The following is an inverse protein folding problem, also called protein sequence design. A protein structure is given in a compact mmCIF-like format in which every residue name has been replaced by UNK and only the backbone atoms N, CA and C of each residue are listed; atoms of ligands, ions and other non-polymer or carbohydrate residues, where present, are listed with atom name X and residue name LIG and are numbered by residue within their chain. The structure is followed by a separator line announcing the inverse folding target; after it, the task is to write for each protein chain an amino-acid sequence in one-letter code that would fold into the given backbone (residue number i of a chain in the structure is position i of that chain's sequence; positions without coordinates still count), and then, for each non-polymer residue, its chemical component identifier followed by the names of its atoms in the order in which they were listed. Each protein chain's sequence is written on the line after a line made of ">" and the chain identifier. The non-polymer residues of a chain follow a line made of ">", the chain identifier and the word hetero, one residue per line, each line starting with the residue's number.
data_IF_700737993926
#
_entry.id   IF_700737993926
#
_cell.length_a   1.000
_cell.length_b   1.000
_cell.length_c   1.000
_cell.angle_alpha   90.00
_cell.angle_beta   90.00
_cell.angle_gamma   90.00
#
_symmetry.space_group_name_H-M   'P 1'
#
loop_
_entity.id
_entity.type
_entity.pdbx_description
1 polymer ?
#
# COMPACT_ATOMS: atom_id res chain seq x y z
N UNK A 1 -21.92 -8.19 -15.15
CA UNK A 1 -21.11 -6.79 -15.60
C UNK A 1 -19.87 -6.63 -14.68
N UNK A 2 -18.47 -6.68 -15.65
CA UNK A 2 -17.95 -6.70 -14.65
C UNK A 2 -17.41 -5.35 -14.33
N UNK A 3 -17.02 -5.00 -12.60
CA UNK A 3 -17.07 -3.32 -12.61
C UNK A 3 -15.83 -2.64 -13.17
N UNK A 4 -15.88 -1.75 -13.40
CA UNK A 4 -14.86 -0.84 -14.58
C UNK A 4 -14.34 -0.32 -12.95
N UNK A 5 -13.02 -0.01 -12.72
CA UNK A 5 -12.42 0.79 -12.15
C UNK A 5 -11.68 1.98 -12.59
N UNK A 6 -11.48 3.08 -12.03
CA UNK A 6 -10.48 3.81 -12.52
C UNK A 6 -8.96 3.53 -12.25
N UNK A 7 -8.26 2.86 -11.42
CA UNK A 7 -7.47 2.45 -11.07
C UNK A 7 -7.63 0.87 -10.23
N UNK A 8 -6.38 0.22 -10.78
CA UNK A 8 -6.08 -1.18 -10.11
C UNK A 8 -4.41 -1.13 -9.32
N UNK A 9 -4.29 -1.47 -8.67
CA UNK A 9 -3.13 -1.60 -7.95
C UNK A 9 -2.65 -3.34 -7.51
N UNK A 10 -1.84 -3.50 -8.27
CA UNK A 10 -1.24 -4.96 -8.09
C UNK A 10 -0.17 -5.01 -6.98
N UNK A 11 -0.50 -5.91 -6.21
CA UNK A 11 0.51 -6.28 -5.05
C UNK A 11 0.26 -5.03 -3.85
N UNK A 12 -0.18 -5.79 -2.74
CA UNK A 12 -0.26 -5.41 -1.29
C UNK A 12 0.51 -4.82 -0.14
N UNK A 13 1.90 -4.62 -0.79
CA UNK A 13 3.03 -4.65 -0.19
C UNK A 13 3.19 -2.94 0.24
N UNK A 14 3.74 -2.62 0.96
CA UNK A 14 3.66 -1.03 1.66
C UNK A 14 3.05 -0.11 0.63
N UNK A 15 4.05 -0.39 -0.42
CA UNK A 15 3.70 0.81 -1.36
C UNK A 15 2.34 0.63 -2.55
N UNK A 16 1.61 -0.60 -2.90
CA UNK A 16 0.71 -1.11 -2.80
C UNK A 16 -0.14 -0.68 -1.78
N UNK A 17 -0.38 -0.91 -1.14
CA UNK A 17 -1.21 -0.39 0.61
C UNK A 17 -1.42 1.25 0.29
N UNK A 18 -0.37 2.36 0.24
CA UNK A 18 -0.25 3.43 0.37
C UNK A 18 -0.81 3.96 -1.09
N UNK A 19 -0.75 3.75 -2.40
CA UNK A 19 -0.94 3.83 -3.20
C UNK A 19 -2.29 3.63 -3.67
N UNK A 20 -3.32 2.27 -3.26
CA UNK A 20 -4.56 1.91 -3.20
C UNK A 20 -5.48 3.27 -2.03
N UNK A 21 -4.89 3.40 -1.44
CA UNK A 21 -5.34 3.91 -0.21
C UNK A 21 -5.72 5.74 -0.69
N UNK A 22 -4.11 6.02 -1.51
CA UNK A 22 -4.46 7.50 -1.73
C UNK A 22 -5.31 7.63 -3.10
N UNK A 23 -5.43 6.80 -3.72
CA UNK A 23 -6.09 6.68 -4.79
C UNK A 23 -7.81 7.00 -4.28
N UNK A 24 -8.10 5.85 -3.50
CA UNK A 24 -9.66 5.93 -2.75
C UNK A 24 -10.20 6.95 -2.55
N UNK A 25 -8.88 7.76 -1.47
CA UNK A 25 -8.83 8.89 -0.49
C UNK A 25 -9.28 10.05 -1.83
N UNK A 26 -8.83 10.17 -2.88
CA UNK A 26 -8.73 11.05 -3.86
C UNK A 26 -10.55 10.70 -5.06
N UNK A 27 -11.25 9.85 -4.65
CA UNK A 27 -12.31 9.73 -4.72
C UNK A 27 -12.07 8.42 -6.22
N UNK A 28 -11.45 7.91 -6.39
CA UNK A 28 -11.04 7.35 -7.74
C UNK A 28 -11.78 5.75 -7.06
N UNK A 29 -12.67 5.05 -7.94
CA UNK A 29 -12.82 3.58 -7.65
C UNK A 29 -11.78 2.72 -8.24
N UNK A 30 -11.06 2.36 -6.73
CA UNK A 30 -9.89 1.40 -6.93
C UNK A 30 -10.21 0.06 -6.49
N UNK A 31 -9.40 -0.98 -7.29
CA UNK A 31 -9.11 -2.12 -6.71
C UNK A 31 -7.59 -2.30 -6.54
N UNK A 32 -7.66 -3.07 -5.40
CA UNK A 32 -5.90 -3.75 -4.79
C UNK A 32 -5.97 -5.05 -5.26
N UNK A 33 -5.47 -5.83 -5.83
CA UNK A 33 -5.08 -7.15 -6.06
C UNK A 33 -4.16 -7.78 -5.22
N UNK A 34 -4.58 -8.62 -4.67
CA UNK A 34 -3.14 -9.43 -3.95
C UNK A 34 -3.05 -10.85 -3.93
N UNK A 35 -2.52 -11.30 -4.08
CA UNK A 35 -1.88 -13.04 -4.26
C UNK A 35 -2.76 -13.84 -2.76
N UNK A 36 -2.61 -12.67 -1.42
CA UNK A 36 -3.01 -13.36 0.16
C UNK A 36 -3.41 -12.06 0.67
N UNK A 37 -4.44 -11.84 0.96
CA UNK A 37 -5.19 -10.59 1.63
C UNK A 37 -4.66 -10.77 3.26
N UNK A 38 -3.64 -12.20 3.75
CA UNK A 38 -3.04 -12.21 5.30
C UNK A 38 -1.76 -11.71 5.52
N UNK A 39 -1.28 -11.45 3.85
CA UNK A 39 -0.03 -10.90 3.30
C UNK A 39 0.15 -9.48 3.21
N UNK A 40 -0.84 -8.93 3.25
CA UNK A 40 -1.02 -7.51 2.76
C UNK A 40 -0.14 -6.66 4.14
N UNK A 41 1.17 -5.53 3.74
CA UNK A 41 1.64 -4.72 4.47
C UNK A 41 2.60 -5.40 5.18
N UNK A 42 3.15 -6.92 4.76
CA UNK A 42 4.34 -7.80 5.65
C UNK A 42 5.18 -7.34 5.20
N UNK A 43 5.76 -7.48 6.68
CA UNK A 43 7.34 -6.98 7.36
C UNK A 43 8.38 -8.41 7.07
N UNK A 44 8.60 -8.68 5.76
CA UNK A 44 9.14 -10.17 5.53
C UNK A 44 10.48 -10.17 6.34
N UNK A 45 11.83 -9.12 6.38
CA UNK A 45 12.84 -9.18 6.36
C UNK A 45 12.90 -9.01 8.23
N UNK A 46 12.63 -7.64 8.79
CA UNK A 46 12.73 -7.70 10.11
C UNK A 46 10.93 -6.47 10.65
N UNK A 47 10.83 -7.48 11.85
CA UNK A 47 9.33 -6.23 12.34
C UNK A 47 9.51 -5.24 12.32
N UNK A 48 10.34 -4.36 11.86
CA UNK A 48 10.89 -2.76 12.31
C UNK A 48 10.45 -1.99 10.70
N UNK A 49 10.06 -0.70 11.00
CA UNK A 49 9.98 0.16 10.16
C UNK A 49 10.25 1.39 10.75
N UNK A 50 10.97 2.34 9.68
CA UNK A 50 12.30 3.34 9.89
C UNK A 50 13.74 2.56 9.58
N UNK A 51 14.52 3.08 10.05
CA UNK A 51 16.11 3.37 10.17
C UNK A 51 16.87 4.30 9.47
N UNK A 52 17.69 3.48 9.17
CA UNK A 52 19.05 4.77 8.46
C UNK A 52 18.39 4.88 6.56
N UNK A 53 18.22 6.18 6.22
CA UNK A 53 17.33 6.42 5.26
C UNK A 53 15.82 6.18 4.97
N UNK A 54 15.26 4.96 5.27
CA UNK A 54 14.08 4.80 5.49
C UNK A 54 13.37 5.12 6.55
N UNK A 55 13.94 5.74 8.00
CA UNK A 55 12.85 6.63 8.34
C UNK A 55 12.96 7.96 7.61
N UNK A 56 13.01 8.98 7.31
CA UNK A 56 13.40 9.79 6.17
C UNK A 56 11.93 9.31 5.47
N UNK A 57 12.67 8.76 4.38
CA UNK A 57 11.22 8.40 3.76
C UNK A 57 9.82 8.00 4.14
N UNK A 58 9.65 7.41 5.42
CA UNK A 58 8.73 7.07 5.85
C UNK A 58 7.99 8.78 6.40
N UNK A 59 8.72 10.09 6.69
CA UNK A 59 8.33 11.08 7.31
C UNK A 59 8.33 11.82 6.18
N UNK A 60 8.62 11.45 5.08
CA UNK A 60 7.98 12.21 3.61
C UNK A 60 6.66 11.47 3.21
N UNK A 61 6.41 10.04 3.11
CA UNK A 61 5.14 9.45 3.18
C UNK A 61 4.17 10.22 4.35
N UNK A 62 4.51 9.97 5.00
CA UNK A 62 3.42 10.75 6.48
C UNK A 62 3.52 12.21 6.31
N UNK A 63 4.03 13.31 6.02
CA UNK A 63 3.97 14.63 5.60
C UNK A 63 2.65 14.98 4.17
N UNK A 64 3.26 13.72 3.32
CA UNK A 64 2.03 13.52 2.10
C UNK A 64 0.92 12.94 2.50
N UNK A 65 0.89 12.41 4.03
CA UNK A 65 -0.95 11.92 4.60
C UNK A 65 -1.45 10.78 4.20
N UNK A 66 0.17 10.06 3.94
CA UNK A 66 0.33 8.92 4.02
C UNK A 66 -0.05 7.51 5.70
N UNK A 67 -0.17 6.41 5.43
CA UNK A 67 -0.77 5.85 6.53
C UNK A 67 0.51 4.62 7.07
N UNK A 68 1.38 5.18 6.85
CA UNK A 68 2.23 3.47 7.04
C UNK A 68 3.05 4.40 8.33
N UNK A 69 3.40 5.32 8.82
CA UNK A 69 3.60 6.19 10.27
C UNK A 69 2.43 5.75 11.28
N UNK A 70 1.18 6.12 11.31
CA UNK A 70 0.65 6.06 11.95
C UNK A 70 0.35 4.31 11.72
N UNK A 71 0.45 3.85 11.13
CA UNK A 71 0.09 2.37 11.55
C UNK A 71 1.22 1.56 12.59
N UNK A 72 2.66 2.19 12.37
CA UNK A 72 3.67 1.95 12.87
C UNK A 72 3.44 2.35 14.06
N UNK A 73 3.63 3.59 14.69
CA UNK A 73 3.11 4.27 15.88
C UNK A 73 1.85 3.23 16.64
N UNK A 74 0.70 2.89 16.06
CA UNK A 74 -0.02 2.04 16.85
C UNK A 74 0.41 0.87 17.32
N UNK A 75 1.40 0.30 16.59
CA UNK A 75 1.92 -1.32 17.18
C UNK A 75 3.45 -0.91 17.03
N UNK A 76 3.94 -0.06 17.37
CA UNK A 76 5.06 -0.51 17.97
C UNK A 76 5.44 -0.58 19.70
N UNK A 77 5.77 -1.75 19.60
CA UNK A 77 6.91 -2.29 20.53
C UNK A 77 7.80 -1.18 21.20
N UNK A 78 9.08 -1.06 20.54
CA UNK A 78 10.16 -0.27 20.91
C UNK A 78 10.34 1.08 19.89
N UNK A 79 11.14 2.16 20.58
CA UNK A 79 11.18 2.82 19.15
C UNK A 79 12.41 3.25 19.93
N UNK A 80 13.65 3.79 18.65
CA UNK A 80 15.03 4.29 19.02
C UNK A 80 15.38 5.10 17.93
N UNK A 81 16.03 6.34 18.45
CA UNK A 81 16.44 6.80 17.06
C UNK A 81 17.64 6.88 16.98
N UNK A 82 18.43 6.52 15.83
CA UNK A 82 19.34 5.64 15.32
C UNK A 82 19.84 7.65 15.01
N UNK A 83 21.82 7.18 14.91
CA UNK A 83 22.64 8.09 14.37
C UNK A 83 22.33 9.76 15.33
N UNK A 84 22.29 9.64 16.62
CA UNK A 84 22.33 10.55 17.13
C UNK A 84 23.44 11.41 17.45
N UNK A 85 24.48 10.77 17.32
CA UNK A 85 26.10 11.08 17.67
C UNK A 85 26.47 12.22 15.81
N UNK A 86 25.58 11.95 14.64
CA UNK A 86 25.85 12.29 13.76
C UNK A 86 24.81 13.70 13.17
N UNK A 87 24.74 14.46 13.95
CA UNK A 87 23.75 15.30 14.15
C UNK A 87 22.26 15.57 13.65
N UNK A 88 21.23 16.62 13.60
CA UNK A 88 20.05 16.21 13.60
C UNK A 88 19.54 16.08 12.43
N UNK A 89 20.03 16.21 11.19
CA UNK A 89 19.94 16.07 9.60
C UNK A 89 20.05 14.35 9.62
N UNK A 90 20.80 13.56 10.38
CA UNK A 90 21.06 12.29 10.66
C UNK A 90 20.53 11.26 11.25
N UNK A 91 19.52 11.79 12.18
CA UNK A 91 18.65 11.66 13.03
C UNK A 91 17.54 10.57 12.05
N UNK A 92 18.08 8.97 12.60
CA UNK A 92 16.94 8.28 11.84
C UNK A 92 16.04 7.19 12.77
N UNK A 93 14.26 7.67 12.82
CA UNK A 93 13.75 7.05 13.95
C UNK A 93 13.51 5.63 13.00
N UNK A 94 13.46 4.49 14.31
CA UNK A 94 13.38 3.11 13.78
C UNK A 94 12.50 2.61 14.63
N UNK A 95 10.97 1.87 14.62
CA UNK A 95 10.40 1.61 15.19
C UNK A 95 10.41 -0.37 15.00
N UNK A 96 10.24 -0.72 16.37
CA UNK A 96 9.77 -2.41 16.34
C UNK A 96 8.53 -2.64 16.82
N UNK A 97 8.13 -3.26 15.43
CA UNK A 97 6.51 -3.10 15.55
C UNK A 97 6.12 -4.90 15.82
N UNK A 98 4.98 -5.18 16.18
CA UNK A 98 4.24 -6.42 16.00
C UNK A 98 3.85 -6.45 14.65
N UNK A 99 5.17 -7.53 14.43
CA UNK A 99 4.90 -7.88 12.56
C UNK A 99 3.13 -8.74 12.03
N UNK A 100 2.72 -9.44 13.59
CA UNK A 100 0.50 -9.74 13.52
C UNK A 100 -0.01 -8.67 13.07
N UNK A 101 -0.05 -7.63 14.23
CA UNK A 101 -0.86 -6.94 14.18
C UNK A 101 -0.55 -5.80 13.46
N UNK A 102 0.49 -5.21 12.85
CA UNK A 102 0.45 -4.43 12.09
C UNK A 102 0.12 -4.69 10.28
N UNK A 103 0.32 -5.89 10.18
CA UNK A 103 -0.86 -6.12 8.96
C UNK A 103 -2.01 -6.33 9.32
N UNK A 104 -2.24 -6.53 9.88
CA UNK A 104 -3.70 -6.73 10.42
C UNK A 104 -4.22 -5.32 10.34
N UNK A 105 -4.18 -4.45 11.33
CA UNK A 105 -3.97 -3.10 11.35
C UNK A 105 -3.87 -2.49 9.71
N UNK A 106 -2.71 -2.62 9.07
CA UNK A 106 -3.27 -2.18 7.41
C UNK A 106 -4.44 -3.00 6.80
N UNK A 107 -5.34 -4.12 7.22
CA UNK A 107 -5.71 -4.77 6.36
C UNK A 107 -7.24 -3.94 7.18
N UNK A 108 -7.46 -3.84 8.28
CA UNK A 108 -8.65 -3.12 8.60
C UNK A 108 -8.71 -1.81 8.23
N UNK A 109 -7.72 -1.12 8.33
CA UNK A 109 -7.73 0.24 7.89
C UNK A 109 -7.75 0.47 6.20
N UNK A 110 -7.66 -0.40 4.88
CA UNK A 110 -8.01 -0.23 4.12
C UNK A 110 -9.22 -0.41 3.88
N UNK A 111 -9.95 -1.87 4.91
CA UNK A 111 -11.07 -2.37 4.68
C UNK A 111 -12.26 -1.07 4.91
N UNK A 112 -11.84 -0.58 5.70
CA UNK A 112 -12.80 0.60 5.84
C UNK A 112 -12.84 2.20 5.20
N UNK A 113 -11.73 1.63 3.96
CA UNK A 113 -12.28 3.18 2.82
C UNK A 113 -12.99 2.96 1.92
N UNK A 114 -14.07 4.01 1.70
CA UNK A 114 -15.15 3.48 0.46
C UNK A 114 -14.37 4.02 -0.50
N UNK A 115 -15.00 3.48 -1.95
CA UNK A 115 -14.01 3.43 -3.49
C UNK A 115 -12.67 2.52 -3.63
N UNK A 116 -12.49 1.64 -2.22
CA UNK A 116 -11.56 0.85 -2.51
C UNK A 116 -12.33 -0.80 -2.07
N UNK A 117 -11.93 -1.62 -3.06
CA UNK A 117 -11.30 -2.74 -2.87
C UNK A 117 -10.81 -3.56 -3.07
N UNK A 118 -10.58 -4.78 -2.21
CA UNK A 118 -9.39 -5.62 -1.79
C UNK A 118 -10.34 -6.98 -2.83
N UNK A 119 -9.20 -7.43 -3.58
CA UNK A 119 -9.34 -8.71 -4.32
C UNK A 119 -8.21 -9.41 -4.17
N UNK A 120 -8.59 -10.98 -4.06
CA UNK A 120 -7.65 -11.75 -3.35
C UNK A 120 -7.37 -12.90 -4.66
N UNK A 121 -6.78 -12.47 -5.48
CA UNK A 121 -6.62 -13.26 -6.78
C UNK A 121 -4.74 -13.15 -7.54
N UNK A 122 -4.06 -13.64 -8.20
CA UNK A 122 -2.96 -13.72 -8.99
C UNK A 122 -2.85 -13.14 -10.07
N UNK A 123 -2.08 -11.91 -10.69
CA UNK A 123 -2.03 -11.53 -12.17
C UNK A 123 -1.08 -11.96 -13.02
N UNK A 124 -1.73 -12.18 -13.80
CA UNK A 124 -0.98 -12.96 -14.58
C UNK A 124 -0.54 -12.58 -15.92
N UNK A 125 -1.42 -11.28 -16.41
CA UNK A 125 -0.85 -10.69 -17.71
C UNK A 125 -1.62 -9.51 -17.56
N UNK A 126 -1.67 -8.83 -18.55
CA UNK A 126 -2.28 -7.52 -19.02
C UNK A 126 -2.89 -7.32 -19.95
N UNK A 127 -3.82 -6.76 -20.13
CA UNK A 127 -4.94 -6.08 -21.21
C UNK A 127 -4.13 -5.28 -21.94
N UNK A 128 -3.53 -5.48 -23.15
CA UNK A 128 -2.77 -3.90 -23.87
C UNK A 128 -3.50 -4.01 -25.69
N UNK A 129 -4.09 -2.82 -25.37
CA UNK A 129 -4.73 -2.47 -26.89
C UNK A 129 -4.36 -1.01 -26.99
N UNK A 130 -3.69 -1.18 -28.46
CA UNK A 130 -3.09 -0.30 -29.38
C UNK A 130 -2.17 0.62 -28.27
N UNK A 131 -1.03 -0.34 -27.93
CA UNK A 131 -0.12 0.24 -26.67
C UNK A 131 -0.30 0.42 -25.80
N UNK A 132 -1.79 0.73 -25.27
CA UNK A 132 -1.92 0.87 -23.97
C UNK A 132 -2.43 -0.12 -23.22
N UNK A 133 -1.96 0.14 -21.82
CA UNK A 133 -2.69 -1.29 -20.75
C UNK A 133 -3.81 -0.37 -20.27
N UNK A 134 -5.25 -1.22 -20.96
CA UNK A 134 -6.43 -1.30 -20.57
C UNK A 134 -6.94 -2.50 -19.21
N UNK A 135 -6.12 -2.77 -18.63
CA UNK A 135 -6.41 -3.91 -17.38
C UNK A 135 -5.64 -4.79 -17.23
N UNK A 136 -5.94 -6.09 -16.63
CA UNK A 136 -4.82 -7.01 -15.42
C UNK A 136 -6.17 -8.26 -16.49
N UNK A 137 -5.81 -9.39 -16.04
CA UNK A 137 -5.82 -10.87 -16.49
C UNK A 137 -5.48 -11.44 -15.03
N UNK A 138 -6.65 -11.94 -14.41
CA UNK A 138 -5.90 -12.73 -13.23
C UNK A 138 -6.06 -14.49 -13.40
N UNK A 139 -5.57 -15.09 -12.79
CA UNK A 139 -5.53 -16.51 -12.86
C UNK A 139 -6.73 -17.23 -12.95
N UNK A 140 -7.88 -16.65 -12.02
CA UNK A 140 -8.57 -17.46 -12.27
C UNK A 140 -9.72 -17.27 -13.72
N UNK A 141 -9.18 -16.23 -14.48
CA UNK A 141 -9.49 -16.44 -15.81
C UNK A 141 -10.36 -14.37 -15.52
N UNK A 142 -10.28 -13.71 -14.60
CA UNK A 142 -11.02 -12.73 -14.41
C UNK A 142 -10.38 -11.64 -15.78
N UNK A 143 -11.39 -10.98 -16.43
CA UNK A 143 -10.56 -9.41 -17.18
C UNK A 143 -10.80 -8.45 -16.42
N UNK A 144 -10.21 -7.90 -15.77
CA UNK A 144 -10.39 -6.97 -15.15
C UNK A 144 -9.58 -5.63 -16.11
N UNK A 145 -10.68 -4.56 -16.52
CA UNK A 145 -10.56 -3.07 -16.76
C UNK A 145 -10.32 -2.06 -16.40
N UNK A 146 -9.73 -1.05 -16.89
CA UNK A 146 -9.75 0.15 -16.30
C UNK A 146 -10.63 0.96 -16.93
N UNK A 147 -11.53 1.99 -16.16
CA UNK A 147 -12.27 3.00 -16.98
C UNK A 147 -11.18 4.51 -17.52
N UNK A 148 -10.88 4.41 -19.11
CA UNK A 148 -9.71 5.15 -19.19
C UNK A 148 -10.34 6.62 -19.19
N UNK A 149 -11.82 6.15 -19.65
CA UNK A 149 -12.29 7.84 -19.71
C UNK A 149 -12.61 8.86 -18.18
N UNK A 150 -12.57 7.81 -16.79
CA UNK A 150 -12.09 8.57 -15.54
C UNK A 150 -11.85 9.77 -15.27
N UNK A 151 -12.13 10.65 -15.21
CA UNK A 151 -11.45 11.90 -15.29
C UNK A 151 -11.29 12.10 -13.49
N UNK A 152 -9.74 12.26 -12.83
CA UNK A 152 -9.87 12.74 -11.19
C UNK A 152 -10.35 14.09 -11.35
N UNK A 153 -11.24 14.23 -10.83
CA UNK A 153 -11.64 15.56 -9.54
C UNK A 153 -10.68 16.57 -9.08
#
# INVERSE_FOLDING_TARGET
>A
MFQKFDIIVVGAGHAGCEAARSSALMGAETLLITQNLNAIAQLSCNPAMGGVAKGQIVREIDALGGMSGIITDQNTMQFRMLNRSKGPAMWSPRAQVDNVSFGISWRQHLETISHLQLWQDEVVDLIINNGTVEGVVTKIGLNLQVDLSATIQ
#
